data_IF_178151795590
#
_entry.id   IF_178151795590
#
_cell.length_a   1.000
_cell.length_b   1.000
_cell.length_c   1.000
_cell.angle_alpha   90.00
_cell.angle_beta   90.00
_cell.angle_gamma   90.00
#
_symmetry.space_group_name_H-M   'P 1'
#
loop_
_entity.id
_entity.type
_entity.pdbx_description
1 polymer ?
#
# COMPACT_ATOMS: atom_id res chain seq x y z
N UNK A 1 6.19 2.66 16.08
CA UNK A 1 4.58 2.11 15.64
C UNK A 1 3.82 2.30 17.26
N UNK A 2 3.00 3.01 17.24
CA UNK A 2 2.06 2.71 18.17
C UNK A 2 0.84 1.93 18.88
N UNK A 3 0.77 0.78 17.52
CA UNK A 3 -0.28 -0.32 17.76
C UNK A 3 0.15 -1.02 18.89
N UNK A 4 -0.84 -1.36 19.37
CA UNK A 4 -0.99 -2.03 20.57
C UNK A 4 -0.49 -3.73 20.20
N UNK A 5 -0.77 -4.50 21.47
CA UNK A 5 -0.61 -6.03 21.03
C UNK A 5 -1.99 -6.63 20.05
N UNK A 6 -2.92 -5.66 20.34
CA UNK A 6 -4.27 -6.58 19.38
C UNK A 6 -3.90 -6.02 18.33
N UNK A 7 -3.65 -4.56 17.85
CA UNK A 7 -3.85 -4.83 16.64
C UNK A 7 -2.34 -5.36 15.90
N UNK A 8 -1.59 -5.41 16.30
CA UNK A 8 -0.80 -5.98 15.97
C UNK A 8 -0.77 -7.89 15.66
N UNK A 9 -1.65 -8.25 16.65
CA UNK A 9 -2.30 -9.48 16.51
C UNK A 9 -3.07 -10.00 15.46
N UNK A 10 -3.90 -8.58 15.30
CA UNK A 10 -5.04 -8.41 13.93
C UNK A 10 -4.24 -8.52 12.72
N UNK A 11 -3.23 -7.55 12.61
CA UNK A 11 -2.41 -7.71 11.47
C UNK A 11 -1.39 -9.05 10.79
N UNK A 12 -0.95 -9.70 11.81
CA UNK A 12 -0.40 -10.74 11.95
C UNK A 12 -1.56 -11.66 11.46
N UNK A 13 -2.89 -12.14 11.79
CA UNK A 13 -4.22 -12.62 11.82
C UNK A 13 -4.43 -12.23 10.47
N UNK A 14 -4.01 -11.55 9.64
CA UNK A 14 -4.47 -10.74 8.12
C UNK A 14 -3.30 -11.37 6.85
N UNK A 15 -2.25 -11.20 7.58
CA UNK A 15 -1.29 -11.63 6.65
C UNK A 15 -0.66 -12.69 7.18
N UNK A 16 -0.05 -13.33 7.74
CA UNK A 16 0.57 -14.72 8.39
C UNK A 16 -0.75 -15.93 8.36
N UNK A 17 -1.49 -15.64 8.56
CA UNK A 17 -2.83 -16.46 8.77
C UNK A 17 -3.77 -17.01 7.87
N UNK A 18 -3.78 -15.84 7.39
CA UNK A 18 -4.85 -15.33 6.61
C UNK A 18 -6.05 -15.49 6.87
N UNK A 19 -6.46 -15.11 7.81
CA UNK A 19 -8.08 -14.65 9.02
C UNK A 19 -7.82 -13.43 9.35
N UNK A 20 -9.23 -12.74 8.51
CA UNK A 20 -9.68 -11.71 9.09
C UNK A 20 -10.76 -11.68 10.24
N UNK A 21 -9.77 -11.36 11.31
CA UNK A 21 -10.46 -10.73 12.21
C UNK A 21 -11.76 -9.53 12.56
N UNK A 22 -12.53 -9.36 13.75
CA UNK A 22 -12.99 -8.40 13.97
C UNK A 22 -11.82 -7.09 14.16
N UNK A 23 -11.43 -5.97 13.91
CA UNK A 23 -10.96 -5.44 13.74
C UNK A 23 -10.66 -4.51 14.91
N UNK A 24 -10.06 -4.44 16.06
CA UNK A 24 -9.57 -4.23 17.33
C UNK A 24 -9.89 -2.52 17.58
N UNK A 25 -10.13 -1.99 18.68
CA UNK A 25 -10.40 -0.99 19.06
C UNK A 25 -9.14 -0.42 19.87
N UNK A 26 -8.25 0.28 19.24
CA UNK A 26 -7.44 0.41 20.14
C UNK A 26 -7.32 1.19 21.60
N UNK A 27 -6.43 0.56 21.89
CA UNK A 27 -6.57 1.57 23.78
C UNK A 27 -5.20 2.50 23.48
N UNK A 28 -4.34 2.51 22.53
CA UNK A 28 -3.48 3.44 22.62
C UNK A 28 -3.49 5.05 21.53
N UNK A 29 -4.92 4.83 21.15
CA UNK A 29 -5.10 5.76 19.72
C UNK A 29 -4.83 5.39 18.89
N UNK A 30 -4.40 4.26 18.18
CA UNK A 30 -4.08 3.55 16.86
C UNK A 30 -5.29 3.19 16.33
N UNK A 31 -5.59 4.41 15.28
CA UNK A 31 -6.67 4.54 14.09
C UNK A 31 -6.63 3.41 13.06
N UNK A 32 -7.48 1.80 13.63
CA UNK A 32 -7.88 1.64 12.24
C UNK A 32 -9.18 1.87 11.32
N UNK A 33 -9.53 2.10 9.98
CA UNK A 33 -10.77 2.75 9.57
C UNK A 33 -10.66 1.95 8.12
N UNK A 34 -11.90 1.43 8.30
CA UNK A 34 -12.00 0.71 6.19
C UNK A 34 -12.75 1.87 5.46
N UNK A 35 -11.92 2.23 3.97
CA UNK A 35 -13.48 3.48 3.77
C UNK A 35 -13.82 2.50 2.66
N UNK A 36 -15.06 3.08 2.04
CA UNK A 36 -15.69 2.50 0.91
C UNK A 36 -15.38 2.80 -0.54
N UNK A 37 -14.34 3.54 -0.15
CA UNK A 37 -13.95 3.98 -2.05
C UNK A 37 -12.43 4.52 -1.93
N UNK A 38 -11.70 4.67 -3.00
CA UNK A 38 -10.14 4.76 -2.87
C UNK A 38 -10.33 6.34 -2.69
N UNK A 39 -11.29 7.33 -3.38
CA UNK A 39 -11.19 8.58 -3.30
C UNK A 39 -11.20 9.43 -1.87
N UNK A 40 -12.45 8.44 -1.22
CA UNK A 40 -12.22 8.97 0.12
C UNK A 40 -10.75 8.50 1.48
N UNK A 41 -10.53 7.58 1.34
CA UNK A 41 -8.65 7.06 1.39
C UNK A 41 -8.10 8.11 1.10
N UNK A 42 -7.55 8.55 0.27
CA UNK A 42 -6.90 9.55 -0.43
C UNK A 42 -7.06 11.18 0.49
N UNK A 43 -8.46 10.81 0.18
CA UNK A 43 -8.74 12.66 0.67
C UNK A 43 -8.70 12.83 1.89
N UNK A 44 -9.07 11.81 3.02
CA UNK A 44 -8.87 11.99 4.37
C UNK A 44 -7.36 11.37 4.75
N UNK A 45 -6.27 10.75 3.84
CA UNK A 45 -5.14 10.92 4.11
C UNK A 45 -4.39 12.61 3.54
N UNK A 46 -4.58 13.22 2.52
CA UNK A 46 -4.44 14.43 1.97
C UNK A 46 -4.60 15.29 3.46
N UNK A 47 -6.12 15.34 4.16
CA UNK A 47 -6.07 15.97 5.24
C UNK A 47 -5.46 15.47 6.18
N UNK A 48 -5.08 14.67 6.68
CA UNK A 48 -4.31 14.00 7.48
C UNK A 48 -2.78 14.77 7.20
N UNK A 49 -2.45 14.21 5.81
CA UNK A 49 -0.78 15.70 5.16
C UNK A 49 -1.32 16.97 5.50
N UNK A 50 -2.17 17.51 5.57
CA UNK A 50 -2.28 19.07 6.03
C UNK A 50 -2.52 19.74 7.85
N UNK A 51 -2.13 18.53 8.13
CA UNK A 51 -2.18 18.72 10.03
C UNK A 51 -0.91 18.32 10.22
N UNK A 52 -0.64 19.38 11.24
CA UNK A 52 1.13 19.68 11.66
C UNK A 52 1.88 18.58 11.78
N UNK A 53 1.28 17.73 13.05
CA UNK A 53 1.31 16.35 13.33
C UNK A 53 1.52 15.46 12.88
N UNK A 54 0.91 15.45 11.49
CA UNK A 54 0.76 13.93 10.69
C UNK A 54 0.99 14.22 8.99
N UNK A 55 2.10 15.85 9.13
CA UNK A 55 2.73 15.88 7.80
C UNK A 55 3.21 14.59 6.57
N UNK A 56 3.38 13.64 7.62
CA UNK A 56 4.29 12.12 6.77
C UNK A 56 2.61 11.39 6.60
N UNK A 57 2.13 11.87 6.29
CA UNK A 57 1.21 10.84 5.74
C UNK A 57 0.90 10.48 4.77
N UNK A 58 0.93 9.25 3.89
CA UNK A 58 0.70 9.03 2.53
C UNK A 58 -0.17 7.38 1.87
N UNK A 59 -0.41 7.39 0.78
CA UNK A 59 -1.22 6.45 0.12
C UNK A 59 -0.04 5.45 -0.44
N UNK A 60 -0.22 4.02 0.21
CA UNK A 60 0.66 3.31 -0.25
C UNK A 60 0.16 2.33 -0.72
N UNK A 61 0.48 1.36 -1.41
CA UNK A 61 -0.64 0.19 -2.64
C UNK A 61 0.69 -0.79 -2.62
N UNK A 62 -0.27 -2.35 -3.03
CA UNK A 62 0.02 -3.40 -3.65
C UNK A 62 0.35 -3.57 -4.77
N UNK A 63 1.68 -3.41 -5.46
CA UNK A 63 2.15 -4.10 -6.13
C UNK A 63 1.67 -4.45 -7.69
N UNK A 64 0.30 -4.35 -7.88
CA UNK A 64 -0.84 -5.13 -8.84
C UNK A 64 -1.08 -3.76 -9.72
N UNK A 65 0.01 -2.60 -10.05
CA UNK A 65 -0.33 -1.82 -11.76
C UNK A 65 0.94 -1.97 -12.01
N UNK A 66 1.01 -1.82 -13.49
CA UNK A 66 2.02 -1.74 -14.13
C UNK A 66 3.15 -1.04 -13.57
N UNK A 67 4.71 -0.98 -14.07
CA UNK A 67 5.37 0.46 -13.79
C UNK A 67 6.70 -0.14 -14.49
N UNK A 68 7.69 0.84 -15.16
CA UNK A 68 8.49 0.55 -15.69
C UNK A 68 9.24 1.60 -15.80
N UNK A 69 10.90 2.00 -14.78
CA UNK A 69 11.60 2.65 -14.64
C UNK A 69 12.20 3.03 -16.03
N UNK A 70 12.63 2.60 -17.11
CA UNK A 70 13.21 2.56 -17.98
C UNK A 70 12.47 3.14 -19.42
N UNK A 71 10.88 2.92 -19.50
CA UNK A 71 9.67 3.13 -20.00
C UNK A 71 9.07 3.88 -20.23
N UNK A 72 8.21 4.89 -21.04
CA UNK A 72 7.01 5.57 -20.64
C UNK A 72 5.68 4.91 -20.40
N UNK A 73 4.85 4.87 -19.88
CA UNK A 73 3.32 3.98 -20.56
C UNK A 73 3.44 3.82 -21.73
N UNK A 74 2.64 3.00 -22.41
CA UNK A 74 2.53 2.80 -23.96
C UNK A 74 1.29 3.12 -24.95
N UNK A 75 0.66 4.08 -23.69
CA UNK A 75 -0.73 4.80 -23.88
C UNK A 75 -0.48 5.94 -24.13
N UNK A 76 0.08 6.50 -25.24
CA UNK A 76 0.23 8.00 -25.73
C UNK A 76 -0.52 9.10 -24.94
N UNK A 77 -2.28 8.79 -24.38
CA UNK A 77 -2.62 9.43 -23.22
C UNK A 77 -2.25 9.52 -21.72
N UNK A 78 -1.48 8.49 -21.60
CA UNK A 78 -1.30 8.23 -20.20
C UNK A 78 0.47 9.10 -19.97
N UNK A 79 0.71 9.88 -19.04
CA UNK A 79 2.20 11.02 -18.97
C UNK A 79 3.05 9.81 -18.02
N UNK A 80 2.40 9.34 -17.23
CA UNK A 80 3.01 8.51 -15.88
C UNK A 80 2.30 7.41 -15.89
N UNK A 81 3.16 6.05 -15.31
CA UNK A 81 2.93 4.93 -14.42
C UNK A 81 1.70 5.25 -13.35
N UNK A 82 0.50 4.64 -13.21
CA UNK A 82 -0.22 4.89 -12.41
C UNK A 82 -0.94 3.73 -11.70
N UNK A 83 -1.41 4.12 -10.83
CA UNK A 83 -2.31 3.11 -9.89
C UNK A 83 -3.82 3.30 -10.20
N UNK A 84 -4.80 2.50 -11.09
CA UNK A 84 -6.05 3.12 -11.92
C UNK A 84 -7.17 2.16 -11.23
N UNK A 85 -8.04 3.00 -10.39
CA UNK A 85 -9.10 2.05 -9.23
C UNK A 85 -10.45 3.25 -10.03
N UNK A 86 -11.80 2.30 -11.18
CA UNK A 86 -12.72 3.07 -11.14
C UNK A 86 -11.98 4.21 -12.17
N UNK A 87 -12.50 5.49 -11.40
CA UNK A 87 -12.44 6.47 -12.35
C UNK A 87 -10.91 7.17 -11.20
N UNK A 88 -10.79 6.68 -9.76
CA UNK A 88 -9.98 7.09 -9.12
C UNK A 88 -8.38 6.41 -9.90
N UNK A 89 -7.23 7.59 -9.95
CA UNK A 89 -6.46 7.37 -10.71
C UNK A 89 -5.10 8.57 -9.85
N UNK A 90 -3.64 7.57 -9.59
CA UNK A 90 -2.85 8.20 -8.88
C UNK A 90 -1.20 7.80 -9.52
N UNK A 91 -0.27 8.68 -10.12
CA UNK A 91 0.80 8.48 -10.12
C UNK A 91 1.73 7.69 -9.26
N UNK A 92 2.27 6.44 -9.63
CA UNK A 92 3.38 5.49 -8.94
C UNK A 92 4.39 6.47 -8.54
N UNK A 93 5.34 6.52 -7.11
CA UNK A 93 6.34 6.79 -6.89
C UNK A 93 7.19 7.28 -7.24
N UNK A 94 7.58 8.52 -7.68
CA UNK A 94 8.67 9.43 -7.90
C UNK A 94 8.38 9.84 -9.68
N UNK A 95 6.98 9.72 -9.77
CA UNK A 95 6.46 9.90 -11.18
C UNK A 95 6.75 11.66 -11.65
N UNK A 96 5.97 12.14 -10.37
CA UNK A 96 5.90 13.82 -10.20
C UNK A 96 7.17 14.73 -10.06
N UNK A 97 8.68 13.64 -9.80
CA UNK A 97 10.05 14.34 -9.43
C UNK A 97 10.29 14.89 -10.57
N UNK A 98 10.09 14.03 -11.71
CA UNK A 98 10.45 15.33 -13.17
C UNK A 98 10.22 16.26 -13.51
N UNK A 99 8.96 16.63 -12.64
CA UNK A 99 7.93 17.67 -13.34
C UNK A 99 9.18 19.03 -12.07
N UNK A 100 9.18 18.49 -11.31
CA UNK A 100 10.13 19.26 -10.24
C UNK A 100 11.02 20.25 -10.77
N UNK A 101 11.02 21.63 -10.89
CA UNK A 101 12.02 22.74 -11.40
C UNK A 101 14.00 22.41 -10.37
N UNK A 102 14.43 23.13 -10.97
CA UNK A 102 15.43 23.08 -10.31
C UNK A 102 15.78 23.26 -8.70
N UNK A 103 14.93 24.18 -8.54
CA UNK A 103 14.90 24.96 -7.20
C UNK A 103 14.11 23.67 -5.95
N UNK A 104 13.16 23.22 -6.76
CA UNK A 104 12.47 22.03 -5.83
C UNK A 104 13.09 21.04 -5.66
N UNK A 105 13.85 20.55 -6.73
CA UNK A 105 14.75 19.09 -6.45
C UNK A 105 15.89 19.56 -5.42
N UNK A 106 16.35 21.03 -5.42
CA UNK A 106 17.25 20.79 -4.47
C UNK A 106 16.74 20.96 -3.14
N UNK A 107 15.67 21.52 -2.65
CA UNK A 107 14.86 21.63 -1.81
C UNK A 107 14.69 20.04 -1.30
N UNK A 108 14.30 19.56 -1.61
CA UNK A 108 13.67 17.89 -1.38
C UNK A 108 15.08 16.78 -1.90
N UNK A 109 16.69 17.29 -1.90
CA UNK A 109 17.62 16.63 -1.95
C UNK A 109 18.16 16.11 -0.89
N UNK A 110 17.89 14.63 -0.60
CA UNK A 110 18.23 13.80 0.97
C UNK A 110 16.94 13.63 1.79
N UNK A 111 15.84 14.12 1.33
CA UNK A 111 14.38 13.66 1.68
C UNK A 111 13.88 12.44 1.86
N UNK A 112 13.23 11.25 2.56
CA UNK A 112 12.99 9.91 2.00
C UNK A 112 11.87 10.61 1.03
N UNK A 113 10.64 9.92 0.67
CA UNK A 113 10.13 9.62 0.00
C UNK A 113 8.67 10.91 0.27
N UNK A 114 8.43 10.15 1.55
CA UNK A 114 7.17 10.43 2.11
C UNK A 114 7.78 11.98 2.84
N UNK A 115 8.55 12.20 3.01
CA UNK A 115 8.78 13.79 3.74
C UNK A 115 8.71 15.00 2.34
N UNK A 116 9.03 14.35 1.24
CA UNK A 116 8.93 14.77 0.00
C UNK A 116 7.43 15.68 -0.11
N UNK A 117 7.37 17.38 -0.30
CA UNK A 117 5.84 17.28 -0.75
C UNK A 117 4.87 17.05 -1.56
N UNK A 118 5.44 16.81 -3.09
CA UNK A 118 4.90 16.35 -4.03
C UNK A 118 3.98 14.65 -3.99
N UNK A 119 5.19 14.52 -3.09
CA UNK A 119 4.72 12.38 -3.10
C UNK A 119 3.25 12.73 -2.18
N UNK A 120 2.38 13.47 -1.91
CA UNK A 120 1.37 13.42 -1.52
C UNK A 120 0.39 12.98 -2.47
N UNK A 121 0.62 13.67 -3.85
CA UNK A 121 -0.30 13.39 -5.33
C UNK A 121 0.43 12.17 -6.09
N UNK A 122 1.30 11.29 -5.23
CA UNK A 122 1.93 9.91 -5.49
C UNK A 122 1.02 8.49 -4.64
N UNK A 123 1.20 7.76 -5.33
CA UNK A 123 1.33 6.36 -4.77
C UNK A 123 2.76 5.53 -4.68
N UNK A 124 2.77 5.33 -2.92
CA UNK A 124 4.06 4.70 -2.70
C UNK A 124 3.68 3.34 -2.72
N UNK A 125 4.64 2.38 -3.34
CA UNK A 125 5.19 0.98 -3.27
C UNK A 125 5.79 0.54 -1.89
N UNK A 126 6.13 -0.64 -1.82
CA UNK A 126 6.76 -1.07 -0.82
C UNK A 126 8.36 -1.11 -1.25
N UNK A 127 8.81 -0.65 -2.34
CA UNK A 127 10.08 -0.24 -2.32
C UNK A 127 10.55 1.29 -2.05
N UNK A 128 9.63 1.93 -2.22
CA UNK A 128 9.84 3.32 -1.23
C UNK A 128 9.55 4.06 -0.12
N UNK A 129 8.74 2.72 0.53
CA UNK A 129 8.20 2.86 2.26
C UNK A 129 9.01 2.30 3.34
N UNK A 130 9.76 0.78 1.97
CA UNK A 130 10.78 0.11 3.28
C UNK A 130 11.77 0.97 4.20
N UNK A 131 11.52 0.58 5.75
CA UNK A 131 12.16 1.05 6.18
C UNK A 131 12.01 2.96 6.69
N UNK A 132 11.04 3.34 6.64
CA UNK A 132 9.95 4.60 7.00
C UNK A 132 8.96 4.34 7.09
N UNK A 133 8.70 5.12 7.80
CA UNK A 133 7.36 5.00 9.17
C UNK A 133 6.37 6.64 8.65
N UNK A 134 5.51 6.34 8.36
CA UNK A 134 3.95 7.17 8.06
C UNK A 134 3.44 7.71 9.56
N UNK A 135 3.08 8.95 9.74
CA UNK A 135 2.02 9.25 10.52
C UNK A 135 0.74 8.32 10.29
N UNK A 136 0.14 8.76 9.05
CA UNK A 136 -1.23 7.93 9.10
C UNK A 136 -1.04 7.61 7.19
N UNK A 137 -0.70 5.72 7.19
CA UNK A 137 -0.73 4.81 5.99
C UNK A 137 -2.33 4.65 5.35
N UNK A 138 -2.60 5.26 4.26
CA UNK A 138 -3.52 5.05 3.44
C UNK A 138 -3.32 3.45 2.29
N UNK A 139 -3.49 2.59 2.92
CA UNK A 139 -2.90 1.35 2.27
C UNK A 139 -4.02 0.95 1.37
N UNK A 140 -4.11 1.03 -0.06
CA UNK A 140 -4.44 0.22 -1.17
C UNK A 140 -4.20 -1.18 -1.16
N UNK A 141 -5.63 -2.20 -0.87
CA UNK A 141 -4.89 -3.72 -1.58
C UNK A 141 -5.65 -3.49 -2.76
N UNK A 142 -4.56 -4.29 -3.65
CA UNK A 142 -5.43 -4.41 -5.20
C UNK A 142 -5.64 -6.03 -5.07
N UNK A 143 -5.40 -5.97 -6.70
CA UNK A 143 -5.84 -7.65 -7.03
C UNK A 143 -5.45 -8.79 -6.64
N UNK A 144 -4.05 -8.80 -6.19
CA UNK A 144 -3.25 -9.60 -6.04
C UNK A 144 -4.04 -9.86 -4.24
N UNK A 145 -4.55 -9.03 -3.61
CA UNK A 145 -5.58 -9.80 -2.13
C UNK A 145 -6.76 -9.73 -1.89
N UNK A 146 -6.78 -11.01 -1.71
CA UNK A 146 -8.48 -11.68 -2.11
C UNK A 146 -9.08 -11.78 -0.58
N UNK A 147 -10.19 -12.14 -1.02
CA UNK A 147 -11.21 -13.12 0.50
C UNK A 147 -11.61 -14.21 -0.31
N UNK A 148 -11.81 -15.61 0.25
CA UNK A 148 -12.44 -16.43 -0.70
C UNK A 148 -12.44 -17.38 0.67
N UNK A 149 -14.20 -17.84 0.81
CA UNK A 149 -14.18 -19.05 1.93
C UNK A 149 -13.68 -18.83 3.04
N UNK A 150 -13.41 -17.78 3.64
CA UNK A 150 -13.23 -17.21 5.25
C UNK A 150 -11.49 -16.74 5.23
N UNK A 151 -10.94 -16.83 4.32
CA UNK A 151 -9.43 -16.78 4.14
C UNK A 151 -9.09 -15.55 3.40
N UNK A 152 -8.17 -15.43 3.92
CA UNK A 152 -7.49 -14.21 2.86
C UNK A 152 -6.39 -15.12 1.82
N UNK A 153 -6.55 -14.71 0.49
CA UNK A 153 -5.73 -15.52 -0.91
C UNK A 153 -4.85 -14.42 -1.14
N UNK A 154 -3.30 -14.88 -1.40
CA UNK A 154 -2.80 -13.83 -1.86
C UNK A 154 -2.26 -14.46 -3.32
N UNK A 155 -2.62 -13.51 -4.33
CA UNK A 155 -2.68 -14.42 -5.92
C UNK A 155 -1.85 -13.58 -6.88
N UNK A 156 -0.45 -14.24 -6.89
CA UNK A 156 0.73 -14.19 -7.61
C UNK A 156 0.78 -13.68 -8.95
N UNK A 157 -0.60 -14.38 -9.31
CA UNK A 157 -1.12 -13.98 -11.50
C UNK A 157 -1.42 -12.23 -11.28
N UNK A 158 -2.03 -11.73 -10.40
CA UNK A 158 -2.61 -10.57 -10.44
C UNK A 158 -1.51 -9.09 -9.75
N UNK A 159 -0.32 -9.46 -9.72
CA UNK A 159 0.94 -8.99 -8.99
C UNK A 159 1.71 -8.27 -10.32
N UNK A 160 2.29 -7.19 -10.52
CA UNK A 160 2.67 -6.81 -11.58
C UNK A 160 4.71 -6.81 -10.57
N UNK A 161 4.82 -7.96 -9.43
CA UNK A 161 5.84 -7.79 -9.14
C UNK A 161 6.45 -8.62 -9.78
N UNK A 162 7.37 -8.79 -10.63
CA UNK A 162 8.15 -9.66 -11.39
C UNK A 162 8.65 -10.51 -10.49
N UNK A 163 8.98 -10.20 -8.98
CA UNK A 163 9.67 -11.62 -8.33
C UNK A 163 8.58 -12.03 -7.67
N UNK A 164 7.73 -11.77 -7.61
CA UNK A 164 6.00 -12.89 -7.21
C UNK A 164 5.94 -13.25 -8.33
N UNK A 165 6.13 -12.90 -9.32
CA UNK A 165 5.59 -13.84 -10.44
C UNK A 165 6.37 -14.85 -11.01
N UNK A 166 7.46 -14.95 -10.67
CA UNK A 166 8.47 -15.78 -11.35
C UNK A 166 9.32 -17.03 -10.18
N UNK A 167 8.70 -18.29 -10.65
CA UNK A 167 9.87 -19.36 -10.14
C UNK A 167 11.02 -18.98 -10.00
N UNK A 168 11.50 -19.65 -8.50
CA UNK A 168 12.98 -19.28 -8.47
C UNK A 168 13.45 -20.81 -7.98
N UNK A 169 14.61 -20.75 -8.91
CA UNK A 169 15.13 -22.08 -8.44
C UNK A 169 16.11 -22.18 -7.62
N UNK A 170 15.61 -23.30 -6.51
CA UNK A 170 16.70 -23.21 -5.36
C UNK A 170 17.81 -24.07 -5.87
N UNK A 171 18.63 -24.46 -4.76
CA UNK A 171 20.18 -24.58 -4.99
C UNK A 171 20.06 -26.56 -4.83
N UNK A 172 19.15 -26.89 -4.84
CA UNK A 172 18.60 -28.30 -5.15
C UNK A 172 18.26 -28.59 -7.23
N UNK A 173 17.91 -27.32 -7.33
CA UNK A 173 17.69 -27.29 -8.78
C UNK A 173 15.95 -27.07 -8.60
N UNK A 174 15.38 -27.41 -7.84
CA UNK A 174 13.83 -27.70 -8.02
C UNK A 174 13.77 -26.28 -7.72
N UNK A 175 11.99 -25.67 -8.40
CA UNK A 175 11.44 -24.88 -9.26
C UNK A 175 10.09 -24.31 -7.76
N UNK A 176 10.31 -23.90 -7.14
CA UNK A 176 9.56 -23.08 -5.93
C UNK A 176 8.91 -21.77 -6.55
N UNK A 177 7.22 -21.57 -6.30
CA UNK A 177 6.65 -20.56 -6.07
C UNK A 177 6.76 -19.90 -4.88
N UNK A 178 7.42 -18.53 -4.98
CA UNK A 178 7.29 -18.01 -3.63
C UNK A 178 6.65 -16.85 -3.52
N UNK A 179 5.72 -17.16 -4.62
CA UNK A 179 4.78 -15.39 -4.76
C UNK A 179 4.13 -15.03 -3.67
N UNK A 180 2.91 -15.98 -3.54
CA UNK A 180 2.05 -15.55 -2.36
C UNK A 180 2.90 -15.20 -0.67
N UNK A 181 4.02 -16.10 -0.74
CA UNK A 181 4.77 -15.45 0.47
C UNK A 181 5.13 -14.11 0.40
N UNK A 182 5.68 -13.73 -1.08
CA UNK A 182 6.19 -12.25 -1.50
C UNK A 182 5.00 -11.25 -1.31
N UNK A 183 3.91 -11.60 -1.74
CA UNK A 183 2.32 -10.76 -1.88
C UNK A 183 2.37 -10.49 -0.45
N UNK A 184 2.46 -11.31 0.47
CA UNK A 184 2.33 -11.51 2.24
C UNK A 184 3.07 -10.88 2.58
N UNK A 185 4.33 -11.01 2.63
CA UNK A 185 5.31 -10.15 3.45
C UNK A 185 5.44 -8.67 3.26
N UNK A 186 4.74 -8.01 1.11
CA UNK A 186 4.87 -6.86 0.98
C UNK A 186 3.25 -6.48 1.65
N UNK A 187 2.06 -7.18 1.88
CA UNK A 187 0.97 -6.51 2.15
C UNK A 187 1.25 -6.38 4.12
N UNK A 188 1.84 -7.08 4.68
CA UNK A 188 2.13 -7.10 5.84
C UNK A 188 3.24 -5.83 5.83
N UNK A 189 4.45 -5.29 5.19
CA UNK A 189 5.31 -4.20 5.50
C UNK A 189 4.00 -2.82 5.14
N UNK A 190 3.19 -3.19 4.11
CA UNK A 190 2.39 -1.67 4.20
C UNK A 190 1.58 -1.58 5.01
N UNK A 191 0.88 -2.59 6.21
CA UNK A 191 -0.04 -2.40 7.11
C UNK A 191 0.72 -2.16 8.63
N UNK A 192 1.79 -2.52 8.83
CA UNK A 192 3.03 -1.64 9.66
C UNK A 192 3.43 -0.59 9.55
N UNK A 193 3.24 0.50 8.39
CA UNK A 193 3.98 2.03 8.03
C UNK A 193 3.54 2.54 8.76
N UNK A 194 1.91 2.96 8.98
CA UNK A 194 1.23 3.76 9.94
C UNK A 194 1.79 3.31 11.55
N UNK A 195 2.54 4.75 11.86
CA UNK A 195 2.49 4.94 13.32
C UNK A 195 1.56 4.79 14.41
N UNK A 196 0.24 6.25 13.90
CA UNK A 196 -0.81 6.84 14.48
C UNK A 196 -2.22 5.89 14.04
N UNK A 197 -1.92 5.56 12.78
CA UNK A 197 -3.21 4.82 12.15
C UNK A 197 -3.08 4.21 10.73
N UNK A 198 -4.32 3.49 10.37
CA UNK A 198 -3.73 2.44 9.10
C UNK A 198 -5.54 2.97 8.91
N UNK A 199 -5.27 3.73 7.20
CA UNK A 199 -6.53 3.55 6.61
C UNK A 199 -6.60 2.50 5.70
N UNK A 200 -7.37 1.32 4.86
CA UNK A 200 -7.57 0.42 4.22
C UNK A 200 -8.83 0.72 2.98
N UNK A 201 -8.37 0.22 2.16
CA UNK A 201 -9.68 -0.04 1.12
C UNK A 201 -8.51 -1.21 0.26
N UNK A 202 -10.11 -2.12 -0.12
CA UNK A 202 -9.41 -3.34 -0.85
C UNK A 202 -10.46 -3.38 -2.25
N UNK A 203 -9.60 -3.97 -3.68
CA UNK A 203 -9.93 -3.65 -4.89
C UNK A 203 -10.98 -5.05 -5.43
N UNK A 204 -10.69 -5.95 -4.14
CA UNK A 204 -11.20 -7.32 -4.49
C UNK A 204 -12.83 -7.45 -3.53
N UNK A 205 -13.90 -7.50 -3.92
CA UNK A 205 -15.24 -6.65 -3.51
C UNK A 205 -15.74 -7.50 -2.58
N UNK A 206 -15.18 -9.22 -2.84
CA UNK A 206 -15.61 -10.11 -1.28
C UNK A 206 -14.62 -9.64 0.43
N UNK A 207 -13.52 -9.33 -0.03
CA UNK A 207 -12.53 -8.79 0.70
C UNK A 207 -12.93 -7.47 1.16
N UNK A 208 -13.27 -6.47 0.20
CA UNK A 208 -13.69 -5.25 0.96
C UNK A 208 -15.11 -4.99 1.97
N UNK A 209 -16.36 -6.32 1.55
CA UNK A 209 -17.03 -6.22 2.19
C UNK A 209 -17.24 -6.49 3.74
N UNK A 210 -16.01 -8.17 3.90
CA UNK A 210 -15.78 -8.31 4.83
C UNK A 210 -14.60 -7.81 6.01
N UNK A 211 -13.95 -6.49 4.94
CA UNK A 211 -13.62 -5.40 5.76
C UNK A 211 -14.34 -4.22 6.38
N UNK A 212 -15.21 -3.84 5.83
CA UNK A 212 -16.23 -3.28 6.02
C UNK A 212 -16.89 -3.89 7.68
N UNK A 213 -17.65 -5.30 7.05
CA UNK A 213 -17.94 -5.92 7.94
C UNK A 213 -17.45 -6.01 9.68
N UNK A 214 -16.03 -6.46 9.23
CA UNK A 214 -15.17 -6.34 10.23
C UNK A 214 -15.02 -5.22 11.02
N UNK A 215 -15.33 -4.13 10.43
CA UNK A 215 -14.80 -2.24 10.96
C UNK A 215 -16.51 -2.05 11.97
N UNK A 216 -17.78 -2.48 12.34
CA UNK A 216 -18.65 -3.00 13.37
C UNK A 216 -18.53 -3.86 14.14
#
# INVERSE_FOLDING_TARGET
MQADSETMDWIDSFTKNGELKKIPVSSSGYSIRVFDSPELLDKEIKKRAGETDSALSRVIATYDWEYSSNNRPEARLMKYWEVLIGNWHKPWNRELESELSKKEKRAIKGLAWAEQPQTIDEVGSTFTIQGFDLNYAGVILGSSVKYRNGKIIFDPSASYNSKAVRNRTLSDGTKKKFGEMLIQHEVRVLMTRGVNGMYIYACDPELQAELIKASR
#
